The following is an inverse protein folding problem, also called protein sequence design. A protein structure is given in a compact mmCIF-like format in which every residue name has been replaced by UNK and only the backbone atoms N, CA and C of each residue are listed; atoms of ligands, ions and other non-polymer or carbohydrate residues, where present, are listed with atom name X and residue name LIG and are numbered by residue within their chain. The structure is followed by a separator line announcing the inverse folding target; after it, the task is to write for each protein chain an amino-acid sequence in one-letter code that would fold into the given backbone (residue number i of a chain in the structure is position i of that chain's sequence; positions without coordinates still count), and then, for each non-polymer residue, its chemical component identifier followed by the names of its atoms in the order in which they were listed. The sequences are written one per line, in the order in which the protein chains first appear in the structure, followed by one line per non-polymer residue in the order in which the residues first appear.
data_IF_943917577945
#
_entry.id   IF_943917577945
#
_cell.length_a   1.000
_cell.length_b   1.000
_cell.length_c   1.000
_cell.angle_alpha   90.00
_cell.angle_beta   90.00
_cell.angle_gamma   90.00
#
_symmetry.space_group_name_H-M   'P 1'
#
loop_
_entity.id
_entity.type
_entity.pdbx_description
1 polymer ?
#
# COMPACT_ATOMS: atom_id res chain seq x y z
N UNK A 1 -18.74 6.99 -5.14
CA UNK A 1 -18.26 6.53 -6.14
C UNK A 1 -16.98 8.05 -6.24
N UNK A 2 -17.54 9.20 -6.63
CA UNK A 2 -16.46 10.32 -6.43
C UNK A 2 -14.98 10.29 -6.15
N UNK A 3 -14.88 9.52 -4.83
CA UNK A 3 -13.61 9.89 -4.29
C UNK A 3 -12.75 8.82 -5.11
N UNK A 4 -13.56 7.05 -5.15
CA UNK A 4 -12.74 6.03 -5.63
C UNK A 4 -12.53 6.70 -7.20
N UNK A 5 -13.29 7.27 -8.05
CA UNK A 5 -13.01 7.95 -9.28
C UNK A 5 -11.86 8.45 -9.20
N UNK A 6 -11.30 9.56 -8.31
CA UNK A 6 -10.38 10.70 -8.03
C UNK A 6 -9.22 9.88 -8.14
N UNK A 7 -9.33 8.93 -6.83
CA UNK A 7 -8.12 7.88 -6.19
C UNK A 7 -7.40 7.04 -7.72
N UNK A 8 -8.85 6.04 -8.11
CA UNK A 8 -8.36 5.47 -9.28
C UNK A 8 -7.58 5.95 -10.57
N UNK A 9 -8.01 7.49 -11.08
CA UNK A 9 -7.47 8.62 -11.40
C UNK A 9 -6.04 8.49 -11.35
N UNK A 10 -5.74 8.83 -9.82
CA UNK A 10 -4.51 9.01 -9.75
C UNK A 10 -3.15 7.75 -9.40
N UNK A 11 -3.95 6.84 -9.01
CA UNK A 11 -2.97 5.29 -9.48
C UNK A 11 -3.19 5.32 -10.48
N UNK A 12 -4.27 4.89 -11.61
CA UNK A 12 -3.78 4.97 -12.64
C UNK A 12 -2.29 5.69 -13.34
N UNK A 13 -1.94 6.93 -12.87
CA UNK A 13 -1.71 7.96 -13.62
C UNK A 13 0.08 7.45 -13.00
N UNK A 14 -0.41 7.14 -11.56
CA UNK A 14 1.47 6.76 -11.35
C UNK A 14 1.97 5.17 -11.75
N UNK A 15 0.44 4.53 -12.06
CA UNK A 15 1.13 3.42 -12.73
C UNK A 15 1.44 3.27 -14.17
N UNK A 16 0.83 4.14 -14.47
CA UNK A 16 1.70 4.75 -16.12
C UNK A 16 2.80 4.92 -16.04
N UNK A 17 3.35 5.88 -15.22
CA UNK A 17 4.86 6.44 -14.91
C UNK A 17 5.46 5.55 -14.76
N UNK A 18 5.32 4.42 -13.28
CA UNK A 18 5.91 3.50 -13.42
C UNK A 18 6.52 2.37 -14.28
N UNK A 19 5.20 1.89 -15.28
CA UNK A 19 5.24 1.55 -16.52
C UNK A 19 6.53 2.22 -17.12
N UNK A 20 6.16 3.09 -17.24
CA UNK A 20 7.44 3.90 -18.33
C UNK A 20 8.55 4.20 -17.70
N UNK A 21 8.98 4.33 -16.62
CA UNK A 21 10.06 4.31 -16.02
C UNK A 21 10.79 2.99 -16.27
N UNK A 22 10.24 1.96 -16.10
CA UNK A 22 10.16 0.16 -15.82
C UNK A 22 10.81 0.17 -16.97
N UNK A 23 9.91 0.60 -18.33
CA UNK A 23 10.62 -0.04 -19.63
C UNK A 23 11.89 0.48 -19.99
N UNK A 24 11.95 1.81 -20.03
CA UNK A 24 12.84 2.39 -20.04
C UNK A 24 14.33 2.12 -19.16
N UNK A 25 13.98 1.63 -18.20
CA UNK A 25 14.93 0.90 -17.23
C UNK A 25 15.68 -0.38 -18.16
N UNK A 26 14.81 -1.27 -18.28
CA UNK A 26 14.88 -2.11 -18.68
C UNK A 26 15.51 -2.35 -20.40
N UNK A 27 14.90 -1.16 -20.66
CA UNK A 27 15.80 -0.91 -22.80
C UNK A 27 16.98 0.04 -22.17
N UNK A 28 17.56 0.14 -21.08
CA UNK A 28 18.61 0.95 -21.20
C UNK A 28 18.83 2.30 -21.85
N UNK A 29 17.79 2.78 -21.66
CA UNK A 29 17.69 3.99 -22.14
C UNK A 29 16.89 5.46 -21.38
N UNK A 30 17.17 6.51 -21.50
CA UNK A 30 16.15 7.83 -20.88
C UNK A 30 15.03 7.79 -21.47
N UNK A 31 14.03 8.15 -20.32
CA UNK A 31 12.35 8.00 -20.99
C UNK A 31 11.88 8.86 -22.37
N UNK A 32 12.52 9.78 -22.78
CA UNK A 32 12.59 10.28 -23.55
C UNK A 32 12.91 9.91 -25.11
N UNK A 33 13.68 9.17 -24.52
CA UNK A 33 14.40 8.15 -25.70
C UNK A 33 13.88 6.99 -26.31
N UNK A 34 12.67 6.57 -25.32
CA UNK A 34 11.78 5.30 -25.19
C UNK A 34 10.88 5.51 -26.23
N UNK A 35 10.85 4.47 -27.51
CA UNK A 35 10.22 4.55 -28.81
C UNK A 35 9.16 3.24 -28.17
N UNK A 36 8.00 3.14 -29.20
CA UNK A 36 6.91 2.81 -29.02
C UNK A 36 7.22 0.92 -29.60
N UNK A 37 8.16 0.37 -30.14
CA UNK A 37 8.30 -0.31 -30.28
C UNK A 37 9.39 -1.59 -29.15
N UNK A 38 10.33 -0.62 -28.50
CA UNK A 38 10.89 -1.02 -26.60
C UNK A 38 9.37 -1.01 -25.84
N UNK A 39 8.62 -0.27 -25.81
CA UNK A 39 7.75 -0.04 -25.19
C UNK A 39 7.00 -1.38 -24.80
N UNK A 40 6.46 -1.76 -26.43
CA UNK A 40 5.52 -3.07 -26.99
C UNK A 40 6.55 -4.32 -26.32
N UNK A 41 7.34 -4.35 -26.81
CA UNK A 41 8.53 -5.39 -26.71
C UNK A 41 8.42 -5.62 -24.92
N UNK A 42 8.80 -4.65 -24.07
CA UNK A 42 8.77 -4.91 -22.36
C UNK A 42 7.46 -5.35 -22.30
N UNK A 43 6.08 -4.26 -22.67
CA UNK A 43 5.07 -4.92 -22.32
C UNK A 43 4.45 -6.55 -22.66
N UNK A 44 5.16 -6.88 -23.91
CA UNK A 44 4.98 -8.38 -24.26
C UNK A 44 5.44 -9.45 -24.04
N UNK A 45 6.52 -9.33 -23.76
CA UNK A 45 7.82 -10.14 -23.49
C UNK A 45 8.65 -10.09 -22.04
N UNK A 46 8.41 -9.09 -21.57
CA UNK A 46 9.10 -8.88 -20.56
C UNK A 46 7.79 -9.55 -19.02
N UNK A 47 8.36 -10.40 -18.38
CA UNK A 47 7.44 -11.19 -17.45
C UNK A 47 7.14 -9.70 -16.49
N UNK A 48 7.59 -8.62 -15.94
CA UNK A 48 7.26 -7.68 -15.04
C UNK A 48 6.47 -6.34 -16.00
N UNK A 49 6.79 -6.40 -17.59
CA UNK A 49 5.66 -5.70 -17.76
C UNK A 49 4.64 -6.66 -18.39
N UNK A 50 4.55 -7.51 -18.61
CA UNK A 50 3.25 -8.08 -18.96
C UNK A 50 1.96 -7.67 -17.30
N UNK A 51 2.71 -8.02 -16.43
CA UNK A 51 2.21 -8.18 -15.59
C UNK A 51 1.52 -6.39 -14.96
N UNK A 52 2.44 -5.57 -14.94
CA UNK A 52 2.51 -4.40 -14.80
C UNK A 52 0.81 -3.63 -15.59
N UNK A 53 0.94 -4.07 -17.23
CA UNK A 53 0.28 -3.26 -18.25
C UNK A 53 -1.34 -4.16 -17.48
N UNK A 54 -1.14 -5.76 -17.28
CA UNK A 54 -2.52 -5.95 -16.80
C UNK A 54 -3.43 -5.33 -15.33
N UNK A 55 -2.19 -4.78 -14.41
CA UNK A 55 -2.54 -4.52 -12.95
C UNK A 55 -2.73 -3.02 -13.88
N UNK A 56 -2.31 -2.14 -14.64
CA UNK A 56 -3.01 -0.91 -14.99
C UNK A 56 -4.44 -0.64 -15.75
N UNK A 57 -4.63 -2.23 -16.69
CA UNK A 57 -6.13 -2.89 -17.30
C UNK A 57 -6.90 -2.74 -16.20
N UNK A 58 -6.79 -3.55 -15.07
CA UNK A 58 -7.57 -3.58 -13.67
C UNK A 58 -8.08 -2.11 -13.27
N UNK A 59 -6.89 -1.37 -13.14
CA UNK A 59 -7.28 0.03 -11.95
C UNK A 59 -7.95 0.58 -13.03
N UNK A 60 -7.61 0.44 -14.60
CA UNK A 60 -8.35 1.21 -15.61
C UNK A 60 -9.96 1.43 -15.20
N UNK A 61 -9.86 -0.32 -15.07
CA UNK A 61 -11.44 -0.63 -15.77
C UNK A 61 -11.79 -0.38 -14.62
N UNK A 62 -11.64 -0.13 -13.22
CA UNK A 62 -12.46 0.05 -11.64
C UNK A 62 -12.37 1.63 -11.61
N UNK A 63 -11.25 2.11 -12.53
CA UNK A 63 -11.44 3.84 -12.15
C UNK A 63 -12.79 3.89 -13.32
N UNK A 64 -12.92 3.43 -14.26
CA UNK A 64 -14.17 4.07 -15.63
C UNK A 64 -15.62 3.21 -14.61
N UNK A 65 -15.80 2.20 -14.29
CA UNK A 65 -16.49 2.05 -13.53
C UNK A 65 -16.94 3.33 -12.42
N UNK A 66 -15.83 3.35 -11.57
CA UNK A 66 -15.95 4.81 -11.00
C UNK A 66 -16.59 5.78 -11.47
N UNK A 67 -16.31 6.68 -12.34
CA UNK A 67 -16.50 7.48 -12.74
C UNK A 67 -17.86 6.78 -13.34
N UNK A 68 -18.34 5.90 -14.13
CA UNK A 68 -19.10 6.07 -14.54
C UNK A 68 -20.73 5.81 -13.47
N UNK A 69 -20.54 5.13 -12.41
CA UNK A 69 -21.46 4.87 -11.05
C UNK A 69 -21.73 6.52 -10.84
N UNK A 70 -20.07 7.11 -10.90
CA UNK A 70 -20.28 8.73 -10.21
C UNK A 70 -21.06 9.85 -11.32
N UNK A 71 -21.14 9.50 -12.30
CA UNK A 71 -21.63 10.32 -13.60
C UNK A 71 -23.17 10.06 -13.44
N UNK A 72 -23.11 8.64 -13.24
CA UNK A 72 -24.95 8.32 -13.46
C UNK A 72 -25.73 8.24 -11.80
N UNK A 73 -25.01 9.00 -11.24
CA UNK A 73 -25.58 7.94 -9.54
C UNK A 73 -26.17 7.24 -9.41
N UNK A 74 -25.55 6.51 -9.51
CA UNK A 74 -25.30 5.20 -9.66
C UNK A 74 -25.15 4.63 -8.25
N UNK A 75 -26.24 3.80 -7.25
CA UNK A 75 -26.06 2.97 -5.85
C UNK A 75 -25.52 1.42 -5.86
N UNK A 76 -24.47 1.34 -6.76
CA UNK A 76 -24.14 0.18 -7.27
C UNK A 76 -22.92 -0.26 -5.99
N UNK A 77 -23.19 -1.46 -5.76
CA UNK A 77 -22.26 -1.76 -4.86
C UNK A 77 -20.28 -1.62 -4.98
N UNK A 78 -19.94 -1.15 -4.26
CA UNK A 78 -18.34 -0.83 -4.05
C UNK A 78 -17.45 -2.02 -3.94
N UNK A 79 -17.94 -3.05 -3.81
CA UNK A 79 -17.50 -4.52 -2.75
C UNK A 79 -16.49 -4.84 -4.14
N UNK A 80 -16.98 -5.22 -5.45
CA UNK A 80 -16.30 -5.51 -6.54
C UNK A 80 -14.71 -4.45 -7.24
N UNK A 81 -15.03 -3.47 -6.43
CA UNK A 81 -14.06 -2.16 -7.00
C UNK A 81 -13.07 -2.75 -5.68
N UNK A 82 -12.90 -3.48 -4.82
CA UNK A 82 -12.17 -4.30 -3.93
C UNK A 82 -11.21 -5.19 -4.49
N UNK A 83 -12.12 -6.09 -4.74
CA UNK A 83 -11.93 -7.21 -5.27
C UNK A 83 -10.78 -6.85 -6.46
N UNK A 84 -11.06 -6.81 -7.60
CA UNK A 84 -9.77 -6.27 -8.59
C UNK A 84 -9.04 -4.66 -8.40
N UNK A 85 -8.95 -4.48 -7.10
CA UNK A 85 -8.03 -3.29 -6.97
C UNK A 85 -6.76 -4.29 -5.53
N UNK A 86 -7.25 -5.39 -5.37
CA UNK A 86 -6.27 -6.08 -4.34
C UNK A 86 -5.28 -6.93 -4.81
N UNK A 87 -5.70 -7.36 -5.79
CA UNK A 87 -5.12 -8.43 -7.67
C UNK A 87 -3.59 -7.37 -7.92
N UNK A 88 -4.33 -6.14 -8.37
CA UNK A 88 -3.56 -4.70 -9.29
C UNK A 88 -2.35 -4.46 -7.80
N UNK A 89 -2.50 -4.18 -6.67
CA UNK A 89 -2.07 -4.01 -6.01
C UNK A 89 -1.01 -5.24 -5.12
N UNK A 90 -1.40 -6.47 -5.58
CA UNK A 90 -0.15 -7.82 -5.04
C UNK A 90 0.42 -7.94 -6.65
N UNK A 91 0.28 -7.52 -7.60
CA UNK A 91 0.42 -7.92 -9.14
C UNK A 91 2.03 -7.24 -9.07
N UNK A 92 2.23 -6.65 -8.86
CA UNK A 92 4.02 -6.03 -9.12
C UNK A 92 5.00 -6.38 -7.99
N UNK A 93 4.76 -6.41 -6.64
CA UNK A 93 5.55 -6.60 -5.84
C UNK A 93 6.17 -8.27 -5.80
N UNK A 94 5.02 -9.19 -6.46
CA UNK A 94 5.27 -10.44 -7.10
C UNK A 94 5.78 -10.91 -8.09
N UNK A 95 6.82 -9.86 -9.05
CA UNK A 95 7.74 -9.59 -10.01
C UNK A 95 9.03 -9.71 -9.56
N UNK A 96 9.32 -9.71 -8.56
CA UNK A 96 10.63 -9.43 -7.59
C UNK A 96 11.63 -10.81 -7.91
N UNK A 97 12.94 -11.00 -7.74
CA UNK A 97 13.84 -12.03 -7.56
C UNK A 97 13.08 -13.06 -6.47
N UNK A 98 12.33 -13.01 -5.39
CA UNK A 98 11.90 -13.32 -4.21
C UNK A 98 10.69 -14.66 -5.34
N UNK A 99 9.41 -13.84 -6.11
CA UNK A 99 8.85 -14.89 -6.56
C UNK A 99 9.01 -15.78 -7.27
N UNK A 100 10.67 -16.01 -7.55
CA UNK A 100 11.56 -17.73 -7.94
C UNK A 100 11.36 -18.86 -6.66
N UNK A 101 10.44 -18.31 -5.45
CA UNK A 101 10.39 -19.00 -4.54
C UNK A 101 8.91 -19.09 -3.94
N UNK A 102 8.13 -20.40 -4.38
CA UNK A 102 6.85 -20.42 -3.79
C UNK A 102 6.34 -19.39 -2.62
N UNK A 103 7.30 -19.65 -1.44
CA UNK A 103 6.77 -18.90 -0.60
C UNK A 103 7.00 -17.24 -0.33
N UNK A 104 7.71 -17.02 -1.14
CA UNK A 104 8.46 -15.47 -1.43
C UNK A 104 7.31 -14.48 -1.78
N UNK A 105 7.06 -15.21 -3.04
CA UNK A 105 5.42 -14.78 -4.05
C UNK A 105 4.75 -14.06 -2.53
N UNK A 106 3.99 -15.34 -1.75
CA UNK A 106 3.16 -15.12 -0.96
C UNK A 106 3.51 -14.53 0.46
N UNK A 107 4.75 -14.52 1.20
CA UNK A 107 4.64 -13.47 1.65
C UNK A 107 5.37 -11.52 1.27
N UNK A 108 5.21 -11.48 0.07
CA UNK A 108 5.14 -10.13 -0.24
C UNK A 108 3.75 -10.06 -0.62
N UNK A 109 2.89 -11.01 -1.45
CA UNK A 109 1.48 -10.41 -1.29
C UNK A 109 0.92 -10.24 -0.11
N UNK A 110 0.81 -11.39 0.94
CA UNK A 110 0.75 -10.82 2.35
C UNK A 110 1.03 -9.49 3.15
N UNK A 111 2.88 -9.30 2.63
CA UNK A 111 2.87 -7.60 3.39
C UNK A 111 2.21 -6.53 2.64
N UNK A 112 1.69 -6.93 1.06
CA UNK A 112 1.14 -5.47 0.43
C UNK A 112 -0.47 -5.37 0.40
N UNK A 113 -0.91 -6.56 1.11
CA UNK A 113 -2.15 -6.59 1.26
C UNK A 113 -2.24 -5.81 2.93
N UNK A 114 -1.71 -6.59 3.58
CA UNK A 114 -1.55 -5.98 4.84
C UNK A 114 -1.46 -4.45 5.03
N UNK A 115 -0.48 -3.95 4.50
CA UNK A 115 -0.14 -2.81 4.21
C UNK A 115 -1.33 -2.00 3.57
N UNK A 116 -1.81 -2.48 2.98
CA UNK A 116 -3.27 -1.85 2.13
C UNK A 116 -4.30 -1.87 2.56
N UNK A 117 -4.84 -2.84 3.64
CA UNK A 117 -5.96 -2.84 4.02
C UNK A 117 -5.89 -1.82 5.68
N UNK A 118 -3.91 -1.68 6.20
CA UNK A 118 -3.66 -0.86 6.94
C UNK A 118 -4.03 0.71 6.76
N UNK A 119 -3.39 1.12 5.50
CA UNK A 119 -3.84 2.18 5.24
C UNK A 119 -5.11 2.79 4.43
N UNK A 120 -5.21 2.02 3.69
CA UNK A 120 -6.48 2.48 2.91
C UNK A 120 -7.56 2.20 3.53
N UNK A 121 -7.91 1.33 4.31
CA UNK A 121 -8.92 1.53 5.49
C UNK A 121 -9.56 2.91 5.73
N UNK A 122 -8.44 3.15 7.06
CA UNK A 122 -8.09 4.62 7.48
C UNK A 122 -8.68 5.48 6.53
N UNK A 123 -7.62 5.69 5.40
CA UNK A 123 -7.95 6.92 4.18
C UNK A 123 -9.48 6.72 3.56
N UNK A 124 -10.15 5.56 3.76
CA UNK A 124 -11.47 5.19 3.27
C UNK A 124 -12.40 5.87 4.77
N UNK A 125 -12.26 5.50 5.43
CA UNK A 125 -12.85 6.09 7.01
C UNK A 125 -12.64 7.63 6.97
N UNK A 126 -11.57 8.26 6.74
CA UNK A 126 -11.41 9.33 6.78
C UNK A 126 -12.25 10.37 5.83
N UNK A 127 -12.27 10.06 4.61
CA UNK A 127 -12.94 10.22 2.86
C UNK A 127 -14.37 9.90 3.39
N UNK A 128 -15.14 9.22 4.20
CA UNK A 128 -16.69 8.75 4.07
C UNK A 128 -17.04 8.74 5.30
N UNK A 129 -16.64 9.52 6.59
CA UNK A 129 -17.37 9.20 7.81
C UNK A 129 -17.12 10.36 8.45
N UNK A 130 -18.44 11.09 8.76
CA UNK A 130 -18.60 12.27 8.17
C UNK A 130 -19.17 12.33 9.93
N UNK A 131 -19.85 11.42 10.85
CA UNK A 131 -20.66 11.55 12.46
C UNK A 131 -20.00 10.90 13.24
N UNK A 132 -19.50 11.34 14.07
CA UNK A 132 -19.47 11.02 15.53
C UNK A 132 -19.84 9.77 16.16
N UNK A 133 -21.24 9.43 15.75
CA UNK A 133 -21.42 8.20 15.73
C UNK A 133 -20.98 6.74 15.37
N UNK A 134 -20.92 7.08 13.56
CA UNK A 134 -20.14 5.99 12.87
C UNK A 134 -18.75 6.06 13.38
N UNK A 135 -18.04 7.12 13.59
CA UNK A 135 -16.20 6.58 14.19
C UNK A 135 -16.11 6.19 15.05
N UNK A 136 -17.07 5.91 16.45
CA UNK A 136 -17.58 5.03 17.32
C UNK A 136 -17.50 4.09 17.03
N UNK A 137 -18.62 3.57 16.14
CA UNK A 137 -18.97 2.45 15.67
C UNK A 137 -18.13 1.43 15.17
N UNK A 138 -16.93 2.22 13.80
CA UNK A 138 -16.26 2.04 12.84
C UNK A 138 -14.47 1.29 13.29
N UNK A 139 -14.54 2.91 14.15
CA UNK A 139 -12.77 3.08 14.51
C UNK A 139 -12.25 1.84 15.80
N UNK A 140 -13.21 1.02 16.80
CA UNK A 140 -12.80 -0.07 17.31
C UNK A 140 -12.54 -1.36 16.30
N UNK A 141 -13.53 -1.53 15.29
CA UNK A 141 -12.65 -2.34 14.27
C UNK A 141 -11.92 -2.35 13.28
N UNK A 142 -11.98 -1.06 12.84
CA UNK A 142 -10.59 -0.62 11.90
C UNK A 142 -8.73 -1.00 12.71
N UNK A 143 -9.29 -0.66 14.57
CA UNK A 143 -8.20 -0.70 15.75
C UNK A 143 -7.55 -1.85 15.05
N UNK A 144 -8.38 -3.17 15.43
CA UNK A 144 -8.33 -4.51 15.62
C UNK A 144 -8.03 -5.25 14.24
N UNK A 145 -8.18 -4.96 13.12
CA UNK A 145 -7.98 -4.65 11.69
C UNK A 145 -6.26 -4.58 11.43
N UNK A 146 -5.92 -2.98 11.52
CA UNK A 146 -4.85 -2.46 11.82
C UNK A 146 -4.35 -3.35 13.09
N UNK A 147 -3.92 -3.98 14.09
CA UNK A 147 -3.18 -4.92 14.63
C UNK A 147 -2.97 -5.82 14.08
N UNK A 148 -3.54 -6.70 13.51
CA UNK A 148 -3.44 -7.83 12.63
C UNK A 148 -2.57 -7.52 11.49
N UNK A 149 -3.03 -6.57 10.41
CA UNK A 149 -1.81 -6.06 9.25
C UNK A 149 -0.29 -5.92 9.85
N UNK A 150 -0.76 -4.96 11.10
CA UNK A 150 1.29 -5.05 11.53
C UNK A 150 1.40 -5.74 12.12
N UNK A 151 0.98 -7.05 12.70
CA UNK A 151 1.68 -7.96 12.99
C UNK A 151 2.13 -9.11 11.73
N UNK A 152 1.22 -9.29 10.75
CA UNK A 152 1.70 -9.89 9.10
C UNK A 152 2.73 -8.86 8.76
N UNK A 153 2.58 -7.88 8.99
CA UNK A 153 4.12 -6.51 8.55
C UNK A 153 5.40 -7.35 8.93
N UNK A 154 5.01 -7.22 10.51
CA UNK A 154 6.08 -7.24 11.35
C UNK A 154 6.54 -8.91 10.66
N UNK A 155 5.85 -10.19 10.96
CA UNK A 155 5.86 -11.41 10.46
C UNK A 155 6.76 -11.84 9.15
N UNK A 156 5.91 -10.98 8.18
CA UNK A 156 6.84 -10.90 6.38
C UNK A 156 8.16 -9.94 6.47
N UNK A 157 8.62 -8.70 7.26
CA UNK A 157 9.96 -8.13 7.15
C UNK A 157 10.58 -9.21 7.78
N UNK A 158 10.24 -9.66 9.02
CA UNK A 158 10.95 -10.44 9.82
C UNK A 158 11.91 -11.67 8.80
N UNK A 159 10.86 -12.34 8.27
CA UNK A 159 11.01 -13.36 7.23
C UNK A 159 11.54 -12.87 6.32
N UNK A 160 11.78 -12.12 5.58
CA UNK A 160 12.70 -11.20 4.41
C UNK A 160 14.32 -11.21 4.86
N UNK A 161 13.86 -10.57 5.82
CA UNK A 161 15.41 -9.95 6.64
C UNK A 161 16.18 -11.49 6.86
N UNK A 162 15.30 -12.63 7.76
CA UNK A 162 16.19 -13.71 8.47
C UNK A 162 16.66 -14.48 6.93
N UNK A 163 15.78 -14.27 5.84
CA UNK A 163 16.07 -14.82 4.16
C UNK A 163 17.59 -14.51 3.55
N UNK A 164 17.88 -13.04 3.61
CA UNK A 164 18.56 -12.56 3.26
C UNK A 164 19.82 -12.12 3.84
N UNK A 165 19.86 -12.31 5.50
CA UNK A 165 21.14 -11.78 6.29
C UNK A 165 21.62 -13.23 6.60
N UNK A 166 20.80 -14.75 6.54
CA UNK A 166 21.25 -15.94 7.34
C UNK A 166 22.09 -15.93 8.49
N UNK A 167 22.48 -14.39 9.22
CA UNK A 167 22.97 -14.52 10.70
C UNK A 167 22.22 -13.53 11.14
N UNK A 168 22.13 -13.20 12.84
CA UNK A 168 22.55 -12.13 13.18
C UNK A 168 23.50 -10.89 13.45
N UNK A 169 24.87 -11.41 12.95
CA UNK A 169 26.09 -10.75 12.90
C UNK A 169 25.99 -9.76 11.64
N UNK A 170 25.52 -10.29 10.45
CA UNK A 170 25.25 -9.77 9.72
C UNK A 170 23.99 -8.59 9.70
N UNK A 171 23.34 -8.58 10.46
CA UNK A 171 22.40 -7.41 10.89
C UNK A 171 22.94 -6.31 10.96
N UNK A 172 24.25 -5.81 12.09
CA UNK A 172 25.36 -4.83 12.15
C UNK A 172 26.43 -4.74 11.07
N UNK A 173 27.16 -6.01 11.11
CA UNK A 173 28.03 -5.64 10.13
C UNK A 173 27.85 -5.30 8.17
N UNK A 174 26.16 -5.46 8.00
CA UNK A 174 26.15 -5.08 6.55
C UNK A 174 25.24 -4.25 6.50
N UNK A 175 25.64 -3.37 5.08
CA UNK A 175 24.92 -2.66 5.10
C UNK A 175 23.32 -2.46 4.67
N UNK A 176 22.94 -3.79 4.32
CA UNK A 176 21.69 -4.05 4.12
C UNK A 176 21.00 -4.58 5.80
N UNK A 177 21.96 -4.76 6.51
CA UNK A 177 21.45 -5.00 8.04
C UNK A 177 20.88 -3.65 8.40
N UNK A 178 21.31 -2.52 8.41
CA UNK A 178 21.27 -1.38 8.91
C UNK A 178 19.77 -0.91 8.54
N UNK A 179 19.63 -1.23 6.68
CA UNK A 179 18.46 -0.63 6.47
C UNK A 179 16.83 -1.36 6.99
N UNK A 180 17.63 -3.24 7.38
CA UNK A 180 16.42 -3.66 8.22
C UNK A 180 16.16 -3.57 9.10
N UNK A 181 17.37 -2.71 10.38
CA UNK A 181 17.64 -2.47 11.76
C UNK A 181 16.89 -0.68 11.38
N UNK A 182 16.56 -0.06 10.61
CA UNK A 182 16.36 1.67 10.36
C UNK A 182 14.76 1.03 10.22
N UNK A 183 14.37 -0.01 9.35
CA UNK A 183 12.72 -0.26 9.32
C UNK A 183 12.25 -0.81 10.69
N UNK A 184 13.40 -1.49 11.15
CA UNK A 184 12.51 -2.04 12.65
C UNK A 184 12.20 -0.71 13.46
N UNK A 185 13.12 0.15 13.44
CA UNK A 185 12.88 1.42 14.12
C UNK A 185 11.83 2.39 13.87
N UNK A 186 11.25 2.51 12.70
CA UNK A 186 10.17 3.29 12.07
C UNK A 186 8.91 2.07 12.40
N UNK A 187 8.79 1.03 12.21
CA UNK A 187 7.96 0.08 12.34
C UNK A 187 7.77 0.44 14.16
N UNK A 188 8.41 0.32 14.80
CA UNK A 188 8.48 0.33 16.36
C UNK A 188 7.84 1.81 16.68
N UNK A 189 8.40 2.83 15.99
CA UNK A 189 7.60 4.30 15.88
C UNK A 189 6.21 4.01 15.92
N UNK A 190 5.58 3.43 14.97
CA UNK A 190 4.10 3.38 14.40
C UNK A 190 3.35 2.85 15.22
N UNK A 191 4.15 1.27 15.85
CA UNK A 191 3.20 -0.01 16.71
C UNK A 191 2.94 1.34 18.04
N UNK A 192 4.30 2.11 18.34
CA UNK A 192 4.04 2.58 19.77
C UNK A 192 3.05 4.08 19.66
N UNK A 193 2.58 4.44 18.43
CA UNK A 193 1.70 5.52 18.03
C UNK A 193 0.32 4.73 17.93
N UNK A 194 0.19 3.39 17.07
CA UNK A 194 -0.70 2.82 17.16
C UNK A 194 -1.59 2.52 18.43
N UNK A 195 -0.62 2.01 19.32
CA UNK A 195 -0.63 1.63 21.09
C UNK A 195 -1.22 2.65 22.04
N UNK A 196 -0.55 4.16 21.03
CA UNK A 196 -1.13 5.05 21.99
C UNK A 196 -2.73 5.33 21.51
N UNK A 197 -2.89 5.38 20.46
CA UNK A 197 -4.16 5.58 20.00
C UNK A 197 -5.42 4.59 20.48
N UNK A 198 -4.72 3.49 20.13
CA UNK A 198 -6.06 2.36 21.12
C UNK A 198 -5.74 2.53 22.56
N UNK A 199 -5.14 3.31 23.45
CA UNK A 199 -5.03 3.64 24.51
C UNK A 199 -6.15 5.03 24.84
N UNK A 200 -6.09 5.88 23.82
CA UNK A 200 -6.83 7.33 24.07
C UNK A 200 -7.59 7.67 23.18
N UNK A 201 -7.51 7.44 21.60
CA UNK A 201 -8.65 7.62 20.96
C UNK A 201 -9.81 6.82 20.65
N UNK A 202 -9.12 5.38 20.36
CA UNK A 202 -10.16 4.12 20.69
C UNK A 202 -11.31 4.63 21.35
N UNK A 203 -11.35 4.43 22.92
CA UNK A 203 -11.71 4.40 23.99
C UNK A 203 -12.87 5.93 23.54
N UNK A 204 -12.05 6.63 23.62
CA UNK A 204 -12.75 8.49 23.55
C UNK A 204 -13.89 8.27 22.14
N UNK A 205 -13.35 7.80 21.20
CA UNK A 205 -14.56 7.65 19.86
C UNK A 205 -15.78 6.84 20.75
N UNK A 206 -15.34 5.81 20.89
CA UNK A 206 -16.35 4.45 21.51
C UNK A 206 -17.02 5.18 22.38
N UNK A 207 -16.94 5.65 23.57
CA UNK A 207 -17.38 6.77 24.56
C UNK A 207 -18.10 7.60 24.03
N UNK A 208 -18.04 8.13 22.37
CA UNK A 208 -18.53 9.41 22.20
C UNK A 208 -17.44 10.90 22.67
N UNK A 209 -16.32 10.74 23.37
CA UNK A 209 -16.37 11.94 23.82
C UNK A 209 -15.52 12.66 22.75
N UNK A 210 -15.22 12.06 21.62
CA UNK A 210 -14.32 12.86 20.83
C UNK A 210 -15.14 13.12 19.60
N UNK A 211 -15.03 14.04 19.36
CA UNK A 211 -15.92 14.77 17.93
C UNK A 211 -15.57 14.00 16.47
N UNK A 212 -16.06 14.23 15.45
CA UNK A 212 -15.94 13.89 14.02
C UNK A 212 -14.63 14.28 13.62
N UNK A 213 -14.66 16.06 14.30
CA UNK A 213 -13.28 16.76 13.31
C UNK A 213 -11.87 15.96 13.94
N UNK A 214 -12.02 15.93 15.46
CA UNK A 214 -11.05 15.05 15.99
C UNK A 214 -10.58 13.91 15.39
N UNK A 215 -11.31 12.67 15.46
CA UNK A 215 -11.15 11.65 15.17
C UNK A 215 -10.70 11.75 13.22
N UNK A 216 -11.07 12.81 12.29
CA UNK A 216 -10.41 12.88 11.20
C UNK A 216 -9.44 13.91 11.26
N UNK A 217 -9.04 14.42 12.14
CA UNK A 217 -7.75 14.88 12.64
C UNK A 217 -6.38 13.47 12.67
N UNK A 218 -6.90 13.16 13.44
CA UNK A 218 -6.29 11.92 14.13
C UNK A 218 -5.84 11.11 13.16
N UNK A 219 -7.07 10.58 12.14
CA UNK A 219 -7.25 9.88 11.33
C UNK A 219 -5.78 10.44 10.07
N UNK A 220 -5.71 11.02 10.04
CA UNK A 220 -5.29 12.44 8.98
C UNK A 220 -3.79 11.90 9.44
N UNK A 221 -3.46 12.40 10.65
CA UNK A 221 -2.13 12.46 11.17
C UNK A 221 -1.24 10.99 11.45
N UNK A 222 -2.26 9.65 11.42
CA UNK A 222 -1.54 8.72 11.39
C UNK A 222 -1.19 8.20 9.82
N UNK A 223 -2.70 8.37 9.05
CA UNK A 223 -1.97 8.65 7.90
C UNK A 223 -0.52 9.17 7.09
N UNK A 224 -0.31 10.20 7.59
CA UNK A 224 0.80 10.80 7.21
C UNK A 224 1.74 10.38 7.97
N UNK A 225 1.84 9.65 8.93
CA UNK A 225 3.01 9.46 9.56
C UNK A 225 3.08 7.99 8.93
N UNK A 226 2.91 7.40 8.41
CA UNK A 226 2.50 5.67 8.35
C UNK A 226 3.06 6.03 6.49
N UNK A 227 2.46 6.90 5.94
CA UNK A 227 2.81 7.40 4.36
C UNK A 227 4.48 8.25 4.67
N UNK A 228 4.84 8.93 5.66
CA UNK A 228 6.27 8.94 5.70
C UNK A 228 7.31 8.07 6.07
N UNK A 229 6.69 6.99 6.62
CA UNK A 229 7.36 5.89 7.22
C UNK A 229 7.44 4.90 5.77
N UNK A 230 6.45 4.39 5.15
CA UNK A 230 6.66 3.58 4.03
C UNK A 230 7.32 4.76 2.82
N UNK A 231 7.36 5.74 2.78
CA UNK A 231 8.49 6.54 1.92
C UNK A 231 9.87 6.60 1.86
N UNK A 232 9.90 6.50 3.36
CA UNK A 232 11.49 6.80 3.93
C UNK A 232 12.07 5.61 3.71
N UNK A 233 11.07 3.84 4.27
CA UNK A 233 11.21 2.43 3.70
C UNK A 233 11.73 2.33 2.31
N UNK A 234 11.09 3.16 1.23
CA UNK A 234 11.51 2.61 0.01
C UNK A 234 12.56 3.28 -0.68
N UNK A 235 12.49 4.54 0.33
CA UNK A 235 14.04 5.73 -0.08
C UNK A 235 15.17 4.96 0.58
N UNK A 236 15.26 4.17 1.50
CA UNK A 236 16.35 3.24 2.33
C UNK A 236 16.85 1.86 1.48
N UNK A 237 15.54 1.72 0.35
CA UNK A 237 15.56 0.42 -0.45
C UNK A 237 15.97 0.14 -1.21
N UNK A 238 16.79 1.83 -2.31
CA UNK A 238 17.18 1.93 -3.33
C UNK A 238 18.22 2.42 -3.27
N UNK A 239 18.55 3.17 -1.99
CA UNK A 239 19.75 3.83 -1.26
C UNK A 239 21.23 2.44 -1.69
N UNK A 240 22.13 2.82 -2.44
CA UNK A 240 23.29 2.18 -3.02
C UNK A 240 24.40 1.34 -1.35
#
# INVERSE_FOLDING_TARGET
WRAIAAFGGVWLMCEGALLVFEAAAVAGVPVPRLDTARFAQFAGTVGSGRIGVAAFGCVAACTVVAVVAYRRDASWPTAPVLAVAAPALIARPVSGHMSQQPLGSLLDALHVLAAGLWVGVLVALALTVRSRGAWARLLPRYSTLATWCVAVLAATGVIDAAVRLGSLSALVDTGYGRIVLAKTVVLAGLVALGARWRRTWVPAATAHRATAEVSLRNAVLEVCATSVAFGLAAALATSP
#
